data_IF_895283657069
#
_entry.id   IF_895283657069
#
_cell.length_a   1.000
_cell.length_b   1.000
_cell.length_c   1.000
_cell.angle_alpha   90.00
_cell.angle_beta   90.00
_cell.angle_gamma   90.00
#
_symmetry.space_group_name_H-M   'P 1'
#
loop_
_entity.id
_entity.type
_entity.pdbx_description
1 polymer ?
#
# COMPACT_ATOMS: atom_id res chain seq x y z
N UNK A 1 -10.09 1.27 -18.15
CA UNK A 1 -11.07 1.13 -16.55
C UNK A 1 -9.75 2.05 -16.29
N UNK A 2 -10.23 3.20 -15.93
CA UNK A 2 -9.30 3.85 -15.11
C UNK A 2 -8.81 3.49 -13.43
N UNK A 3 -7.65 3.32 -13.86
CA UNK A 3 -6.46 2.81 -12.56
C UNK A 3 -6.74 4.15 -11.85
N UNK A 4 -7.45 3.81 -10.74
CA UNK A 4 -7.55 5.30 -9.69
C UNK A 4 -6.41 4.90 -9.29
N UNK A 5 -6.07 6.41 -9.64
CA UNK A 5 -4.79 7.07 -9.22
C UNK A 5 -5.00 7.04 -7.72
N UNK A 6 -3.31 6.55 -7.48
CA UNK A 6 -3.16 6.04 -5.93
C UNK A 6 -2.84 7.64 -5.54
N UNK A 7 -3.08 7.54 -4.02
CA UNK A 7 -3.11 9.01 -3.26
C UNK A 7 -1.12 8.67 -3.15
N UNK A 8 -0.81 10.10 -3.13
CA UNK A 8 0.48 10.83 -1.99
C UNK A 8 0.82 9.90 -0.97
N UNK A 9 2.12 9.58 -0.76
CA UNK A 9 2.54 8.88 0.55
C UNK A 9 3.26 9.68 1.22
N UNK A 10 3.12 10.30 2.61
CA UNK A 10 3.97 11.62 2.89
C UNK A 10 5.50 10.34 3.38
N UNK A 11 6.54 10.78 2.93
CA UNK A 11 7.93 10.37 3.12
C UNK A 11 8.54 10.18 4.41
N UNK A 12 8.27 10.17 5.13
CA UNK A 12 8.43 9.71 6.48
C UNK A 12 7.85 8.46 6.79
N UNK A 13 6.20 8.47 6.21
CA UNK A 13 5.91 6.92 5.95
C UNK A 13 6.26 5.90 5.68
N UNK A 14 6.87 6.31 4.77
CA UNK A 14 7.48 5.22 3.90
C UNK A 14 8.62 4.49 4.75
N UNK A 15 9.49 5.78 4.42
CA UNK A 15 10.87 5.70 5.65
C UNK A 15 10.35 4.81 6.73
N UNK A 16 9.23 4.84 7.32
CA UNK A 16 8.90 4.25 8.69
C UNK A 16 9.17 2.65 8.22
N UNK A 17 7.70 2.56 7.20
CA UNK A 17 8.00 1.37 7.15
C UNK A 17 8.74 0.05 5.84
N UNK A 18 9.18 1.12 5.58
CA UNK A 18 10.99 0.38 4.61
C UNK A 18 11.93 0.31 5.87
N UNK A 19 11.91 0.65 7.31
CA UNK A 19 12.78 0.38 8.16
C UNK A 19 12.40 -0.71 9.14
N UNK A 20 11.16 -0.89 8.87
CA UNK A 20 10.78 -1.97 9.74
C UNK A 20 10.52 -3.43 8.79
N UNK A 21 10.56 -3.20 7.77
CA UNK A 21 10.99 -4.45 6.73
C UNK A 21 12.07 -5.25 7.17
N UNK A 22 12.13 -6.66 7.59
CA UNK A 22 13.44 -7.53 7.63
C UNK A 22 14.28 -7.31 5.96
N UNK A 23 15.80 -7.81 6.53
CA UNK A 23 16.21 -7.58 5.23
C UNK A 23 16.07 -8.68 4.07
N UNK A 24 14.86 -9.85 4.23
CA UNK A 24 14.36 -10.77 2.91
C UNK A 24 13.16 -9.36 1.99
N UNK A 25 12.60 -9.31 3.17
CA UNK A 25 11.91 -8.61 2.71
C UNK A 25 11.95 -6.88 1.68
N UNK A 26 12.62 -6.22 2.10
CA UNK A 26 13.38 -5.13 1.60
C UNK A 26 13.93 -5.74 0.17
N UNK A 27 14.50 -6.79 0.03
CA UNK A 27 15.14 -7.35 -1.34
C UNK A 27 14.00 -7.36 -1.80
N UNK A 28 12.54 -7.93 -2.00
CA UNK A 28 11.67 -7.73 -2.79
C UNK A 28 10.54 -6.94 -3.07
N UNK A 29 10.58 -5.67 -1.94
CA UNK A 29 9.72 -4.75 -2.10
C UNK A 29 9.67 -4.52 -3.95
N UNK A 30 10.79 -3.90 -5.02
CA UNK A 30 11.06 -3.57 -6.49
C UNK A 30 10.17 -4.56 -6.69
N UNK A 31 10.40 -5.92 -6.66
CA UNK A 31 9.24 -6.59 -7.34
C UNK A 31 7.96 -6.40 -6.53
N UNK A 32 7.42 -6.50 -5.70
CA UNK A 32 6.31 -6.36 -4.89
C UNK A 32 5.78 -5.13 -5.57
N UNK A 33 6.14 -4.04 -5.48
CA UNK A 33 6.04 -2.70 -6.40
C UNK A 33 5.49 -2.82 -7.80
N UNK A 34 6.58 -3.29 -8.39
CA UNK A 34 6.21 -3.64 -9.89
C UNK A 34 4.65 -4.52 -10.21
N UNK A 35 4.37 -5.63 -9.27
CA UNK A 35 3.05 -6.53 -8.76
C UNK A 35 2.16 -5.38 -8.73
N UNK A 36 2.12 -4.93 -7.73
CA UNK A 36 0.79 -3.86 -7.03
C UNK A 36 0.98 -2.83 -8.49
N UNK A 37 1.58 -2.50 -8.85
CA UNK A 37 1.31 -1.34 -9.73
C UNK A 37 -0.01 -1.87 -11.29
N UNK A 38 0.50 -2.90 -11.53
CA UNK A 38 -0.12 -3.72 -12.40
C UNK A 38 -1.74 -4.36 -11.83
N UNK A 39 -2.40 -4.34 -10.43
CA UNK A 39 -3.10 -4.31 -9.82
C UNK A 39 -4.32 -3.51 -9.84
N UNK A 40 -5.79 -3.69 -10.29
CA UNK A 40 -6.56 -2.59 -10.26
C UNK A 40 -6.32 -2.20 -9.09
N UNK A 41 -6.98 -0.72 -8.97
CA UNK A 41 -7.03 0.29 -7.56
C UNK A 41 -8.55 0.63 -7.65
N UNK A 42 -9.46 1.21 -6.70
CA UNK A 42 -10.65 1.64 -6.66
C UNK A 42 -10.41 2.74 -5.93
N UNK A 43 -11.11 3.71 -5.95
CA UNK A 43 -10.83 4.99 -4.83
C UNK A 43 -12.36 5.10 -4.50
N UNK A 44 -12.73 5.01 -2.92
CA UNK A 44 -14.26 5.56 -2.76
C UNK A 44 -13.49 7.01 -1.60
N UNK A 45 -13.92 7.75 -2.00
CA UNK A 45 -13.66 8.99 -0.90
C UNK A 45 -12.12 9.37 -0.98
N UNK A 46 -11.89 9.52 0.49
CA UNK A 46 -10.26 9.47 0.66
C UNK A 46 -9.95 8.13 1.08
N UNK A 47 -10.15 7.30 0.47
CA UNK A 47 -10.00 5.51 0.94
C UNK A 47 -9.84 5.17 -0.76
N UNK A 48 -8.49 4.52 -0.87
CA UNK A 48 -8.31 3.66 -2.10
C UNK A 48 -7.97 2.60 -1.98
N UNK A 49 -8.80 1.70 -2.65
CA UNK A 49 -8.58 -0.04 -2.43
C UNK A 49 -7.81 -0.68 -3.26
N UNK A 50 -6.70 -1.39 -3.02
CA UNK A 50 -6.16 -2.24 -4.29
C UNK A 50 -6.23 -3.94 -3.85
N UNK A 51 -6.49 -4.58 -4.95
CA UNK A 51 -6.83 -5.86 -4.78
C UNK A 51 -5.22 -6.64 -5.29
N UNK A 52 -5.08 -6.95 -4.37
CA UNK A 52 -3.26 -8.01 -4.37
C UNK A 52 -3.37 -8.97 -4.90
N UNK A 53 -4.50 -9.67 -4.08
CA UNK A 53 -5.11 -11.14 -5.04
C UNK A 53 -6.53 -11.26 -4.51
N UNK A 54 -6.93 -12.42 -4.84
CA UNK A 54 -8.27 -12.89 -4.79
C UNK A 54 -9.06 -12.77 -2.88
N UNK A 55 -8.18 -12.85 -1.94
CA UNK A 55 -8.21 -13.11 -1.06
C UNK A 55 -8.42 -11.56 -0.25
N UNK A 56 -7.37 -10.97 -0.83
CA UNK A 56 -6.47 -10.01 -0.12
C UNK A 56 -6.56 -8.29 -0.73
N UNK A 57 -6.92 -7.48 0.41
CA UNK A 57 -7.39 -6.21 -0.31
C UNK A 57 -5.57 -5.44 0.73
N UNK A 58 -5.47 -4.09 -0.14
CA UNK A 58 -4.71 -3.05 0.19
C UNK A 58 -5.42 -2.26 0.38
N UNK A 59 -5.73 -1.37 1.79
CA UNK A 59 -6.31 -0.60 1.91
C UNK A 59 -5.81 1.01 2.64
N UNK A 60 -5.42 1.91 1.39
CA UNK A 60 -4.60 3.29 1.46
C UNK A 60 -5.83 4.55 2.14
N UNK A 61 -5.86 5.10 3.52
CA UNK A 61 -6.47 5.81 3.77
C UNK A 61 -5.80 7.26 3.85
N UNK A 62 -6.53 8.48 3.07
CA UNK A 62 -5.86 9.10 2.21
C UNK A 62 -6.62 10.50 2.55
N UNK A 63 -6.86 11.17 3.76
CA UNK A 63 -7.70 12.66 3.81
C UNK A 63 -7.49 13.65 3.12
N UNK A 64 -7.14 13.78 2.32
CA UNK A 64 -6.82 15.40 1.46
C UNK A 64 -6.03 14.99 0.29
N UNK A 65 -5.96 13.65 -0.02
CA UNK A 65 -5.17 12.73 -1.11
C UNK A 65 -3.67 12.49 -0.69
N UNK A 66 -3.54 12.75 0.83
CA UNK A 66 -2.25 12.01 1.29
C UNK A 66 -2.18 10.91 2.43
N UNK A 67 -1.69 9.95 2.32
CA UNK A 67 -1.50 9.00 3.27
C UNK A 67 -0.54 9.92 4.35
N UNK A 68 -1.06 9.92 5.56
CA UNK A 68 0.08 10.69 6.37
C UNK A 68 0.55 10.23 7.41
N UNK A 69 0.02 9.26 7.88
CA UNK A 69 0.12 7.56 8.95
C UNK A 69 0.19 6.50 8.73
N UNK A 70 1.02 5.65 8.79
CA UNK A 70 1.42 4.54 8.92
C UNK A 70 -0.01 3.55 9.23
N UNK A 71 -0.74 4.06 10.15
CA UNK A 71 -1.95 3.58 10.73
C UNK A 71 -2.70 3.43 9.72
N UNK A 72 -3.11 5.08 8.74
CA UNK A 72 -3.84 4.90 7.63
C UNK A 72 -3.69 3.98 6.59
N UNK A 73 -2.50 2.63 6.23
CA UNK A 73 -1.78 1.81 5.77
C UNK A 73 -3.15 0.46 6.67
N UNK A 74 -3.63 -0.25 5.71
CA UNK A 74 -4.20 -1.28 6.19
C UNK A 74 -3.96 -2.37 5.33
N UNK A 75 -3.45 -3.89 5.09
CA UNK A 75 -3.08 -4.74 4.13
C UNK A 75 -4.06 -5.74 5.20
N UNK A 76 -5.29 -6.22 4.16
CA UNK A 76 -6.47 -7.54 4.58
C UNK A 76 -5.50 -8.87 4.51
N UNK A 77 -4.14 -9.04 4.26
CA UNK A 77 -3.65 -9.99 4.57
C UNK A 77 -3.10 -9.76 6.08
N UNK A 78 -3.79 -11.01 6.69
CA UNK A 78 -3.54 -10.85 8.80
C UNK A 78 -1.99 -10.98 8.97
N UNK A 79 -1.07 -10.55 8.06
CA UNK A 79 0.42 -10.11 8.12
C UNK A 79 0.94 -8.38 7.79
N UNK A 80 -0.10 -8.18 8.28
CA UNK A 80 0.69 -6.23 8.84
C UNK A 80 2.02 -6.41 9.29
N UNK A 81 3.08 -5.81 9.05
CA UNK A 81 3.38 -4.89 7.52
C UNK A 81 4.92 -6.23 7.04
N UNK A 82 3.96 -7.09 6.41
CA UNK A 82 5.20 -8.50 6.29
C UNK A 82 4.92 -8.74 4.86
N UNK A 83 3.84 -8.36 4.26
CA UNK A 83 3.74 -8.71 2.91
C UNK A 83 4.79 -8.47 1.37
N UNK A 84 5.47 -8.06 1.93
CA UNK A 84 6.64 -7.70 0.76
C UNK A 84 6.96 -9.05 0.06
#
# INVERSE_FOLDING_TARGET
MNAAQLPSVAPEVTATLVEGLSPRLRKRLDRAVTKLAARPAHRDGDTTTIEVDDETELRLHAPGGVVAKAEDIACGCLLAPACV
#
